data_IF_712542470152
#
_entry.id   IF_712542470152
#
_cell.length_a   1.000
_cell.length_b   1.000
_cell.length_c   1.000
_cell.angle_alpha   90.00
_cell.angle_beta   90.00
_cell.angle_gamma   90.00
#
_symmetry.space_group_name_H-M   'P 1'
#
loop_
_entity.id
_entity.type
_entity.pdbx_description
1 polymer ?
#
# COMPACT_ATOMS: atom_id res chain seq x y z
N UNK A 1 19.01 -1.53 5.45
CA UNK A 1 18.28 -0.86 4.44
C UNK A 1 19.52 0.68 4.61
N UNK A 2 19.67 1.46 3.76
CA UNK A 2 20.11 3.06 3.82
C UNK A 2 19.55 3.84 4.99
N UNK A 3 20.67 4.27 5.75
CA UNK A 3 19.70 5.27 6.11
C UNK A 3 18.93 6.27 5.98
N UNK A 4 17.68 6.77 6.41
CA UNK A 4 17.21 7.57 5.80
C UNK A 4 16.07 7.52 4.75
N UNK A 5 16.12 6.07 4.15
CA UNK A 5 15.96 5.12 3.02
C UNK A 5 13.93 5.71 3.52
N UNK A 6 13.33 5.26 2.46
CA UNK A 6 12.20 5.36 2.24
C UNK A 6 11.68 3.94 2.11
N UNK A 7 11.23 3.03 3.07
CA UNK A 7 10.81 1.95 2.53
C UNK A 7 9.50 2.02 2.18
N UNK A 8 8.36 1.03 1.49
CA UNK A 8 7.60 0.65 0.73
C UNK A 8 7.16 -0.89 0.84
N UNK A 9 6.67 -1.27 2.01
CA UNK A 9 6.58 -2.61 2.24
C UNK A 9 5.00 -2.99 1.35
N UNK A 10 5.12 -3.71 0.41
CA UNK A 10 3.83 -4.38 -0.71
C UNK A 10 3.60 -5.51 -0.15
N UNK A 11 4.51 -6.11 0.54
CA UNK A 11 4.15 -7.87 1.42
C UNK A 11 3.49 -7.35 1.81
N UNK A 12 2.23 -8.65 1.32
CA UNK A 12 0.70 -9.27 2.15
C UNK A 12 1.46 -10.67 2.60
N UNK A 13 1.62 -11.32 3.79
CA UNK A 13 1.83 -12.52 4.34
C UNK A 13 0.91 -12.60 5.19
N UNK A 14 0.06 -13.70 5.05
CA UNK A 14 -0.56 -14.49 5.99
C UNK A 14 0.26 -15.58 7.12
N UNK A 15 0.21 -15.23 8.34
CA UNK A 15 1.08 -16.21 9.03
C UNK A 15 -0.12 -16.52 10.72
N UNK A 16 0.35 -18.00 11.33
CA UNK A 16 -1.04 -17.70 12.43
C UNK A 16 -0.51 -17.16 13.57
N UNK A 17 -1.74 -17.27 14.27
CA UNK A 17 -0.92 -17.09 16.08
C UNK A 17 -1.13 -17.84 16.47
N UNK A 18 -0.17 -17.76 17.92
CA UNK A 18 -0.31 -19.05 18.76
C UNK A 18 -1.75 -18.96 19.40
N UNK A 19 -2.57 -17.93 20.04
CA UNK A 19 -4.01 -18.17 20.63
C UNK A 19 -4.97 -18.51 19.42
N UNK A 20 -4.63 -18.72 18.20
CA UNK A 20 -5.35 -19.47 17.12
C UNK A 20 -6.05 -17.89 15.90
N UNK A 21 -6.31 -18.46 14.76
CA UNK A 21 -6.65 -16.82 13.95
C UNK A 21 -5.29 -16.81 12.85
N UNK A 22 -5.28 -15.71 12.50
CA UNK A 22 -4.06 -15.49 11.74
C UNK A 22 -3.91 -14.00 11.75
N UNK A 23 -2.48 -13.37 11.05
CA UNK A 23 -2.56 -12.11 11.26
C UNK A 23 -1.70 -11.98 9.90
N UNK A 24 -1.76 -10.62 9.37
CA UNK A 24 -0.79 -10.30 8.07
C UNK A 24 0.19 -9.30 8.68
N UNK A 25 1.23 -9.64 7.66
CA UNK A 25 2.80 -9.69 8.05
C UNK A 25 3.10 -8.92 6.65
N UNK A 26 3.65 -8.07 6.34
CA UNK A 26 4.91 -7.29 5.48
C UNK A 26 6.23 -8.28 5.03
N UNK A 27 7.17 -8.02 4.14
CA UNK A 27 8.04 -8.51 3.62
C UNK A 27 9.24 -7.94 4.71
N UNK A 28 8.68 -6.67 5.23
CA UNK A 28 10.40 -6.32 6.22
C UNK A 28 9.64 -6.31 7.79
N UNK A 29 11.29 -6.23 8.71
CA UNK A 29 11.00 -6.31 9.76
C UNK A 29 10.88 -4.92 10.18
N UNK A 30 9.57 -4.33 10.61
CA UNK A 30 9.12 -2.94 10.80
C UNK A 30 9.69 -2.36 12.03
N UNK A 31 10.05 -3.33 12.93
CA UNK A 31 10.61 -2.54 14.23
C UNK A 31 12.02 -2.04 13.94
N UNK A 32 12.99 -3.25 13.31
CA UNK A 32 14.75 -2.83 12.90
C UNK A 32 14.40 -1.60 12.20
N UNK A 33 13.95 -1.52 10.64
CA UNK A 33 13.95 -0.57 9.98
C UNK A 33 13.07 0.82 9.93
N UNK A 34 12.22 0.57 11.29
CA UNK A 34 11.35 2.40 11.14
C UNK A 34 12.74 3.04 12.05
N UNK A 35 13.99 2.72 12.79
CA UNK A 35 14.74 3.43 13.62
C UNK A 35 15.60 3.49 12.52
N UNK A 36 16.13 2.79 10.89
CA UNK A 36 16.69 3.53 10.52
C UNK A 36 16.22 4.33 9.12
N UNK A 37 14.98 3.98 8.74
CA UNK A 37 14.48 4.84 7.86
C UNK A 37 13.45 6.34 7.90
N UNK A 38 13.69 6.94 7.06
CA UNK A 38 13.24 8.20 7.23
C UNK A 38 11.53 7.96 7.24
N UNK A 39 10.94 6.95 6.36
CA UNK A 39 9.61 6.91 6.32
C UNK A 39 9.67 5.33 5.94
N UNK A 40 8.55 4.94 6.60
CA UNK A 40 8.27 3.17 6.58
C UNK A 40 6.52 3.58 6.34
N UNK A 41 6.21 2.25 5.22
CA UNK A 41 4.81 1.53 4.90
C UNK A 41 4.40 0.31 6.04
N UNK A 42 3.25 0.71 7.39
CA UNK A 42 3.25 -0.43 8.04
C UNK A 42 2.10 -1.20 7.25
N UNK A 43 2.39 -2.72 7.90
CA UNK A 43 1.70 -3.70 7.32
C UNK A 43 0.90 -4.31 8.56
N UNK A 44 -0.23 -4.52 8.77
CA UNK A 44 -1.82 -3.88 7.89
C UNK A 44 -1.67 -2.34 7.75
N UNK A 45 -2.06 -1.89 6.75
CA UNK A 45 -2.49 -0.49 6.92
C UNK A 45 -1.83 0.68 5.93
N UNK A 46 -0.72 -0.32 4.98
CA UNK A 46 0.39 0.28 4.08
C UNK A 46 -0.30 0.51 2.63
N UNK A 47 0.15 -0.47 1.99
CA UNK A 47 -0.33 -0.37 0.73
C UNK A 47 -1.25 -0.82 0.03
N UNK A 48 -2.13 -1.61 0.63
CA UNK A 48 -3.33 -2.76 0.70
C UNK A 48 -4.29 -1.76 0.05
N UNK A 49 -4.66 -0.76 1.15
CA UNK A 49 -5.37 0.80 0.74
C UNK A 49 -5.24 1.18 -0.31
N UNK A 50 -4.25 1.84 -1.06
CA UNK A 50 -3.80 2.19 -1.90
C UNK A 50 -3.57 1.55 -3.32
N UNK A 51 -3.93 0.13 -3.47
CA UNK A 51 -4.41 -0.38 -4.30
C UNK A 51 -5.81 -0.30 -4.80
N UNK A 52 -6.48 -0.54 -3.74
CA UNK A 52 -7.58 -0.29 -4.05
C UNK A 52 -8.30 0.79 -4.39
N UNK A 53 -7.58 1.76 -3.94
CA UNK A 53 -7.82 3.50 -4.11
C UNK A 53 -7.59 3.56 -5.85
N UNK A 54 -6.08 3.27 -6.60
CA UNK A 54 -5.80 3.54 -6.98
C UNK A 54 -6.34 2.61 -8.58
N UNK A 55 -7.22 1.11 -8.08
CA UNK A 55 -8.36 0.73 -8.86
C UNK A 55 -9.04 0.96 -9.29
N UNK A 56 -10.03 1.79 -8.00
CA UNK A 56 -10.87 2.83 -8.55
C UNK A 56 -11.00 3.69 -9.36
N UNK A 57 -9.53 4.65 -8.85
CA UNK A 57 -8.94 5.88 -10.20
C UNK A 57 -9.07 5.26 -11.03
N UNK A 58 -8.14 4.31 -11.51
CA UNK A 58 -8.23 3.66 -12.92
C UNK A 58 -9.66 3.62 -13.54
N UNK A 59 -10.41 3.01 -12.91
CA UNK A 59 -11.53 2.45 -13.50
C UNK A 59 -12.94 3.75 -13.54
N UNK A 60 -12.75 4.99 -12.97
CA UNK A 60 -13.31 5.65 -13.33
C UNK A 60 -12.46 6.40 -14.58
N UNK A 61 -11.67 6.94 -14.33
CA UNK A 61 -10.96 7.31 -15.70
C UNK A 61 -11.02 6.75 -16.56
N UNK A 62 -10.86 5.27 -16.93
CA UNK A 62 -11.39 4.26 -18.20
C UNK A 62 -12.85 4.85 -18.74
N UNK A 63 -13.72 5.10 -17.49
CA UNK A 63 -15.02 5.48 -17.64
C UNK A 63 -15.45 6.90 -18.47
N UNK A 64 -14.66 8.01 -17.81
CA UNK A 64 -13.86 8.83 -18.42
C UNK A 64 -13.82 9.30 -19.63
N UNK A 65 -12.80 8.29 -20.33
CA UNK A 65 -12.44 8.17 -21.74
C UNK A 65 -13.24 7.53 -22.67
N UNK A 66 -13.67 6.25 -22.54
CA UNK A 66 -14.82 5.53 -23.38
C UNK A 66 -16.46 6.53 -23.72
N UNK A 67 -16.45 7.45 -22.41
CA UNK A 67 -17.73 8.33 -22.80
C UNK A 67 -17.37 9.33 -22.90
N UNK A 68 -16.12 9.80 -23.51
CA UNK A 68 -15.81 11.37 -23.71
C UNK A 68 -16.15 12.40 -22.50
N UNK A 69 -16.85 11.81 -21.39
CA UNK A 69 -16.24 12.91 -20.14
C UNK A 69 -15.10 13.30 -19.77
N UNK A 70 -15.26 14.39 -19.16
CA UNK A 70 -13.93 15.03 -18.36
C UNK A 70 -13.09 14.30 -17.43
N UNK A 71 -12.04 13.94 -17.30
CA UNK A 71 -11.51 13.56 -16.00
C UNK A 71 -11.15 13.48 -14.58
N UNK A 72 -11.33 13.52 -13.72
CA UNK A 72 -11.26 13.55 -12.78
C UNK A 72 -9.89 14.30 -12.13
N UNK A 73 -10.10 15.26 -11.54
CA UNK A 73 -8.30 16.11 -11.04
C UNK A 73 -7.83 15.61 -10.04
N UNK A 74 -6.30 15.40 -9.90
CA UNK A 74 -5.88 14.70 -8.95
C UNK A 74 -5.97 13.05 -8.37
N UNK A 75 -6.97 12.51 -8.98
CA UNK A 75 -7.19 11.10 -8.73
C UNK A 75 -6.11 10.38 -9.51
N UNK A 76 -5.30 11.01 -10.06
CA UNK A 76 -4.49 9.76 -10.46
C UNK A 76 -2.80 10.50 -10.86
N UNK A 77 -1.95 9.99 -10.35
CA UNK A 77 -0.43 10.74 -10.83
C UNK A 77 -0.07 11.69 -11.91
#
# INVERSE_FOLDING_TARGET
>A
IKPGATVIDVGINRIDKPEGGTRLVGDVDYASCAEVAGAITPVPGGVGPMTIACLLANTVTACCRIHGLVEPEGLTA
#
